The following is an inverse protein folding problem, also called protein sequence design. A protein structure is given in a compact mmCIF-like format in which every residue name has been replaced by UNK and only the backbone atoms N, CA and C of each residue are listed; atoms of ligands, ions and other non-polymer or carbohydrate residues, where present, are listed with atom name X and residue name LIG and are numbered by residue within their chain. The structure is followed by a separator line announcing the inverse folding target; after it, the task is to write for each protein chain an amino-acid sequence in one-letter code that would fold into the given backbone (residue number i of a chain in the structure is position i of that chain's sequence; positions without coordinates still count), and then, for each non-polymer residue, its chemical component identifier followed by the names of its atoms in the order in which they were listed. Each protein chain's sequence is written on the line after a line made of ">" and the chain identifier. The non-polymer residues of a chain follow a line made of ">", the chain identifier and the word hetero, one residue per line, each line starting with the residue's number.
data_IF_783809011845
#
_entry.id   IF_783809011845
#
_cell.length_a   1.000
_cell.length_b   1.000
_cell.length_c   1.000
_cell.angle_alpha   90.00
_cell.angle_beta   90.00
_cell.angle_gamma   90.00
#
_symmetry.space_group_name_H-M   'P 1'
#
loop_
_entity.id
_entity.type
_entity.pdbx_description
1 polymer ?
#
# COMPACT_ATOMS: atom_id res chain seq x y z
N UNK A 1 10.72 0.17 2.36
CA UNK A 1 10.45 -0.69 3.45
C UNK A 1 9.90 -2.37 2.98
N UNK A 2 9.59 -3.10 3.33
CA UNK A 2 8.67 -4.32 2.83
C UNK A 2 7.19 -3.63 3.49
N UNK A 3 6.26 -3.55 2.51
CA UNK A 3 4.95 -2.99 2.97
C UNK A 3 3.91 -4.57 3.30
N UNK A 4 3.62 -4.36 4.11
CA UNK A 4 2.39 -5.68 4.73
C UNK A 4 1.09 -5.35 4.39
N UNK A 5 0.77 -4.40 4.56
CA UNK A 5 -0.63 -3.97 4.78
C UNK A 5 -0.99 -2.56 3.99
N UNK A 6 -2.21 -2.42 3.02
CA UNK A 6 -2.43 -1.10 3.06
C UNK A 6 -3.92 -1.12 2.80
N UNK A 7 -4.67 -0.07 3.93
CA UNK A 7 -5.77 0.41 3.61
C UNK A 7 -6.45 1.75 3.84
N UNK A 8 -7.11 1.76 2.54
CA UNK A 8 -8.10 3.25 2.24
C UNK A 8 -9.05 3.53 2.96
N UNK A 9 -9.31 3.95 3.89
CA UNK A 9 -10.70 3.98 4.80
C UNK A 9 -11.14 5.23 4.02
N UNK A 10 -12.51 5.06 3.92
CA UNK A 10 -13.40 6.15 2.91
C UNK A 10 -15.09 5.77 3.45
N UNK A 11 -15.78 7.05 3.62
CA UNK A 11 -17.28 6.78 3.75
C UNK A 11 -18.03 5.93 2.17
N UNK A 12 -17.27 6.22 1.38
CA UNK A 12 -18.33 5.77 0.02
C UNK A 12 -16.83 4.88 -0.76
N UNK A 13 -15.82 4.59 -0.40
CA UNK A 13 -14.83 4.23 -1.47
C UNK A 13 -15.27 2.56 -1.33
N UNK A 14 -15.69 1.81 -3.02
CA UNK A 14 -15.46 0.87 -3.33
C UNK A 14 -14.76 -0.21 -3.50
N UNK A 15 -13.55 0.52 -4.48
CA UNK A 15 -12.40 -0.65 -5.05
C UNK A 15 -11.14 0.27 -4.79
N UNK A 16 -10.60 -0.42 -5.01
CA UNK A 16 -8.81 0.30 -5.38
C UNK A 16 -8.13 -0.52 -5.88
N UNK A 17 -6.68 0.20 -6.48
CA UNK A 17 -6.09 -0.78 -7.05
C UNK A 17 -5.04 -0.05 -6.53
N UNK A 18 -4.00 -1.16 -5.84
CA UNK A 18 -2.40 -0.95 -5.45
C UNK A 18 -1.56 -1.24 -6.46
N UNK A 19 -0.11 -0.31 -6.41
CA UNK A 19 0.91 -0.70 -7.38
C UNK A 19 1.91 -0.21 -6.54
N UNK A 20 2.95 -1.44 -6.53
CA UNK A 20 4.38 -1.14 -5.83
C UNK A 20 5.33 -1.10 -6.96
N UNK A 21 6.70 -0.58 -6.73
CA UNK A 21 7.60 -0.42 -7.14
C UNK A 21 9.22 -0.74 -6.33
N UNK A 22 9.84 -1.56 -6.64
CA UNK A 22 10.41 -2.09 -5.81
C UNK A 22 11.72 -0.66 -5.31
N UNK A 23 13.23 -1.23 -4.84
CA UNK A 23 13.97 0.11 -4.29
C UNK A 23 14.86 -0.50 -6.23
N UNK A 24 14.53 -1.17 -6.67
CA UNK A 24 15.26 -1.44 -8.17
C UNK A 24 14.90 -1.18 -9.41
N UNK A 25 13.41 -0.45 -8.91
CA UNK A 25 12.61 -0.12 -10.07
C UNK A 25 11.91 -0.75 -10.93
N UNK A 26 11.55 -2.13 -10.21
CA UNK A 26 10.22 -3.34 -10.85
C UNK A 26 9.48 -2.94 -10.35
N UNK A 27 8.34 -2.74 -11.26
CA UNK A 27 6.88 -2.23 -10.62
C UNK A 27 6.33 -3.91 -10.83
N UNK A 28 5.22 -3.79 -9.79
CA UNK A 28 5.00 -5.45 -9.29
C UNK A 28 3.66 -5.61 -10.14
N UNK A 29 3.09 -6.74 -10.18
CA UNK A 29 1.55 -6.70 -10.39
C UNK A 29 0.82 -6.05 -9.48
N UNK A 30 -0.25 -5.16 -10.05
CA UNK A 30 -1.17 -4.71 -9.11
C UNK A 30 -1.77 -5.55 -8.72
N UNK A 31 -1.97 -4.95 -7.08
CA UNK A 31 -3.30 -5.50 -5.93
C UNK A 31 -4.72 -4.75 -6.40
N UNK A 32 -5.65 -5.24 -6.59
CA UNK A 32 -7.02 -4.93 -6.79
C UNK A 32 -7.58 -5.34 -5.72
N UNK A 33 -8.78 -4.75 -5.02
CA UNK A 33 -9.66 -5.35 -3.70
C UNK A 33 -10.54 -4.68 -3.29
N UNK A 34 -11.18 -4.78 -1.73
CA UNK A 34 -11.56 -4.13 -0.84
C UNK A 34 -10.85 -3.41 -0.74
N UNK A 35 -11.03 -1.59 -0.31
CA UNK A 35 -10.33 -0.71 -0.33
C UNK A 35 -9.38 -1.21 1.45
N UNK A 36 -9.86 -1.57 2.77
CA UNK A 36 -9.75 -2.37 3.44
C UNK A 36 -9.41 -3.71 3.96
N UNK A 37 -10.04 -4.32 2.64
CA UNK A 37 -9.36 -5.72 3.01
C UNK A 37 -8.92 -6.19 1.38
N UNK A 38 -7.43 -6.02 1.43
CA UNK A 38 -6.68 -6.66 0.13
C UNK A 38 -6.32 -7.27 0.68
N UNK A 39 -5.45 -8.66 -0.29
CA UNK A 39 -5.14 -9.72 0.06
C UNK A 39 -3.68 -9.75 0.07
N UNK A 40 -3.42 -10.17 1.52
CA UNK A 40 -2.05 -9.66 2.23
C UNK A 40 -0.95 -10.58 1.10
N UNK A 41 -1.14 -12.28 1.17
CA UNK A 41 -0.32 -12.74 0.32
C UNK A 41 -0.12 -12.04 -1.41
N UNK A 42 -0.25 -10.85 -1.78
CA UNK A 42 -0.02 -10.14 -2.47
C UNK A 42 1.31 -9.20 -2.01
N UNK A 43 1.10 -8.93 -1.06
CA UNK A 43 2.35 -7.66 -0.95
C UNK A 43 4.33 -8.48 -0.88
N UNK A 44 4.40 -7.91 -1.07
CA UNK A 44 5.92 -7.63 -2.04
C UNK A 44 6.75 -8.46 -0.72
N UNK A 45 7.41 -9.47 -0.38
CA UNK A 45 9.20 -9.89 0.81
C UNK A 45 9.69 -8.67 0.64
N UNK A 46 10.57 -7.85 -0.60
CA UNK A 46 10.99 -7.12 -0.84
C UNK A 46 10.99 -5.61 -0.76
N UNK A 47 12.06 -4.56 -0.52
CA UNK A 47 12.31 -3.62 -0.16
C UNK A 47 11.11 -2.89 -1.67
N UNK A 48 9.81 -2.35 -1.12
CA UNK A 48 9.54 -1.00 -1.73
C UNK A 48 10.27 0.21 -1.80
N UNK A 49 10.13 1.51 -3.58
CA UNK A 49 10.54 2.52 -2.98
C UNK A 49 9.33 2.94 -3.64
N UNK A 50 8.09 2.92 -3.92
CA UNK A 50 6.91 3.51 -4.48
C UNK A 50 5.77 2.89 -4.12
N UNK A 51 4.47 3.23 -4.17
CA UNK A 51 3.22 2.78 -3.46
C UNK A 51 2.27 3.85 -4.10
N UNK A 52 1.90 3.31 -5.16
CA UNK A 52 0.58 3.89 -6.10
C UNK A 52 -0.37 3.47 -5.76
N UNK A 53 -2.13 4.32 -5.39
CA UNK A 53 -2.82 3.81 -5.26
C UNK A 53 -3.85 4.48 -5.83
N UNK A 54 -4.89 3.92 -6.32
CA UNK A 54 -6.17 4.46 -7.03
C UNK A 54 -7.20 3.83 -6.61
N UNK A 55 -8.18 4.95 -6.66
CA UNK A 55 -9.70 4.54 -6.12
C UNK A 55 -10.53 4.16 -7.53
N UNK A 56 -10.60 3.12 -7.60
CA UNK A 56 -11.48 2.97 -8.87
C UNK A 56 -12.89 3.30 -8.97
N UNK A 57 -13.55 2.89 -7.97
CA UNK A 57 -15.22 2.68 -7.62
C UNK A 57 -15.65 3.49 -6.34
N UNK A 58 -16.41 4.10 -6.33
CA UNK A 58 -17.30 5.00 -4.91
C UNK A 58 -18.62 3.84 -5.07
N UNK A 59 -18.96 3.84 -4.04
CA UNK A 59 -20.27 3.10 -3.56
C UNK A 59 -21.30 4.41 -4.67
N UNK A 60 -21.34 5.62 -4.37
CA UNK A 60 -22.46 6.46 -5.10
C UNK A 60 -22.14 6.96 -5.82
N UNK A 61 -20.85 6.56 -6.45
CA UNK A 61 -20.72 7.53 -8.02
C UNK A 61 -20.00 8.90 -7.56
N UNK A 62 -20.14 9.28 -6.72
CA UNK A 62 -19.34 10.73 -6.23
C UNK A 62 -17.47 10.62 -5.97
N UNK A 63 -17.19 11.53 -5.98
CA UNK A 63 -15.73 11.44 -5.61
C UNK A 63 -15.39 11.06 -3.94
N UNK A 64 -13.95 10.74 -3.80
CA UNK A 64 -14.13 9.75 -2.51
C UNK A 64 -14.34 10.70 -1.52
N UNK A 65 -15.07 10.38 -0.24
CA UNK A 65 -15.14 11.12 1.07
C UNK A 65 -14.35 10.35 2.24
N UNK A 66 -13.57 11.72 2.95
CA UNK A 66 -12.92 10.79 4.38
C UNK A 66 -11.73 9.56 3.72
N UNK A 67 -11.19 10.19 3.13
CA UNK A 67 -9.87 9.31 3.15
C UNK A 67 -8.69 9.58 4.21
N UNK A 68 -8.48 8.19 4.38
CA UNK A 68 -7.77 7.86 5.40
C UNK A 68 -6.80 6.93 4.74
N UNK A 69 -5.52 6.86 4.78
CA UNK A 69 -4.46 6.04 4.39
C UNK A 69 -3.45 5.32 5.44
N UNK A 70 -3.74 4.27 5.55
CA UNK A 70 -3.36 3.50 6.61
C UNK A 70 -1.93 2.28 6.21
N UNK A 71 -1.05 2.35 6.09
CA UNK A 71 0.39 1.73 5.33
C UNK A 71 0.94 0.95 6.61
N UNK A 72 0.90 -0.38 6.91
CA UNK A 72 2.01 -1.01 7.26
C UNK A 72 3.28 -1.56 6.91
N UNK A 73 4.43 -1.20 7.28
CA UNK A 73 5.67 -1.40 6.39
C UNK A 73 6.81 -1.74 7.49
N UNK A 74 7.01 -2.62 7.02
CA UNK A 74 8.61 -3.35 7.82
C UNK A 74 9.69 -2.72 7.55
N UNK A 75 10.54 -2.17 8.18
CA UNK A 75 12.44 -1.50 8.01
C UNK A 75 13.17 -2.46 8.34
N UNK A 76 14.58 -2.58 7.71
CA UNK A 76 15.58 -2.86 8.57
C UNK A 76 15.64 -2.09 9.70
N UNK A 77 16.04 -2.79 10.99
CA UNK A 77 16.59 -2.50 12.32
C UNK A 77 18.01 -1.76 12.07
N UNK A 78 17.88 -0.36 12.70
CA UNK A 78 19.26 0.55 12.35
C UNK A 78 20.33 -0.19 13.71
N UNK A 79 21.46 -1.20 12.84
CA UNK A 79 22.20 -1.45 14.12
C UNK A 79 22.98 -0.17 13.83
N UNK A 80 23.20 0.35 15.13
CA UNK A 80 23.77 1.29 15.33
C UNK A 80 25.39 0.81 15.51
N UNK A 81 26.27 1.40 15.23
CA UNK A 81 27.61 0.59 14.46
C UNK A 81 28.64 1.31 16.52
N UNK A 82 28.68 0.78 17.48
CA UNK A 82 29.24 1.63 18.50
C UNK A 82 30.67 1.78 17.41
N UNK A 83 31.52 2.57 17.36
CA UNK A 83 32.53 3.03 17.20
C UNK A 83 33.35 2.95 18.61
N UNK A 84 33.96 2.06 18.82
CA UNK A 84 35.08 2.24 19.59
C UNK A 84 35.92 3.11 19.63
#
# INVERSE_FOLDING_TARGET
>A
AIVRDVKVTSTNGAAIVVTLTTVEGETLSPIRGNPTSLPNDKFPTELVAKIVIEILETTDNHSPKQVTLSVVACAPGVTVGTTE
#
